data_IF_300512849098
#
_entry.id   IF_300512849098
#
_cell.length_a   1.000
_cell.length_b   1.000
_cell.length_c   1.000
_cell.angle_alpha   90.00
_cell.angle_beta   90.00
_cell.angle_gamma   90.00
#
_symmetry.space_group_name_H-M   'P 1'
#
loop_
_entity.id
_entity.type
_entity.pdbx_description
1 polymer ?
#
# COMPACT_ATOMS: atom_id res chain seq x y z
N UNK A 1 1.95 -28.19 -9.97
CA UNK A 1 3.17 -27.07 -9.47
C UNK A 1 2.62 -25.67 -9.19
N UNK A 2 2.26 -25.45 -8.26
CA UNK A 2 1.85 -23.42 -7.75
C UNK A 2 3.43 -23.06 -8.01
N UNK A 3 3.71 -22.10 -9.06
CA UNK A 3 4.92 -21.02 -8.33
C UNK A 3 4.39 -20.13 -7.29
N UNK A 4 5.08 -20.12 -6.28
CA UNK A 4 4.68 -19.02 -5.54
C UNK A 4 5.13 -17.38 -6.39
N UNK A 5 4.02 -17.03 -7.34
CA UNK A 5 4.61 -15.81 -7.78
C UNK A 5 4.76 -14.59 -6.47
N UNK A 6 5.77 -14.30 -6.73
CA UNK A 6 6.57 -13.25 -5.56
C UNK A 6 5.60 -12.14 -5.78
N UNK A 7 4.98 -11.32 -4.58
CA UNK A 7 3.61 -10.37 -4.73
C UNK A 7 4.57 -9.03 -5.20
N UNK A 8 3.54 -8.68 -6.48
CA UNK A 8 3.72 -7.46 -6.93
C UNK A 8 4.45 -6.29 -6.09
N UNK A 9 3.24 -6.06 -4.97
CA UNK A 9 3.74 -5.22 -3.62
C UNK A 9 3.52 -6.22 -2.56
N UNK A 10 4.37 -4.78 -1.67
CA UNK A 10 4.78 -5.01 -0.18
C UNK A 10 3.58 -3.90 0.22
N UNK A 11 3.06 -3.69 1.25
CA UNK A 11 2.36 -2.90 2.14
C UNK A 11 2.96 -2.27 3.38
N UNK A 12 3.10 -1.54 3.11
CA UNK A 12 3.85 -0.35 4.64
C UNK A 12 2.86 -1.03 5.84
N UNK A 13 3.37 -0.99 6.95
CA UNK A 13 2.86 -1.51 8.01
C UNK A 13 2.36 -0.22 8.48
N UNK A 14 2.89 1.23 8.65
CA UNK A 14 2.23 2.30 8.86
C UNK A 14 1.10 3.34 8.22
N UNK A 15 1.02 2.76 7.24
CA UNK A 15 0.22 3.97 6.36
C UNK A 15 -0.70 2.87 5.16
N UNK A 16 0.01 1.48 4.91
CA UNK A 16 -1.23 0.93 4.17
C UNK A 16 -0.67 1.06 2.62
N UNK A 17 0.55 2.23 2.39
CA UNK A 17 0.55 2.38 1.16
C UNK A 17 1.36 0.91 0.23
N UNK A 18 1.07 0.24 -0.89
CA UNK A 18 1.47 -0.25 -1.53
C UNK A 18 2.98 0.17 -3.14
N UNK A 19 3.86 -0.46 -2.09
CA UNK A 19 4.94 -0.06 -2.88
C UNK A 19 5.60 -1.36 -3.76
N UNK A 20 6.52 -1.64 -4.52
CA UNK A 20 7.42 -2.42 -5.32
C UNK A 20 8.59 -3.19 -3.76
N UNK A 21 8.34 -4.63 -4.36
CA UNK A 21 9.68 -5.25 -3.35
C UNK A 21 10.57 -4.98 -2.84
N UNK A 22 11.29 -4.08 -3.96
CA UNK A 22 12.43 -3.74 -3.51
C UNK A 22 12.74 -1.90 -2.96
N UNK A 23 11.40 -1.78 -2.40
CA UNK A 23 11.36 -0.17 -2.09
C UNK A 23 12.28 -0.09 -0.13
N UNK A 24 12.67 0.11 -0.36
CA UNK A 24 13.65 0.06 1.35
C UNK A 24 12.49 0.65 2.31
N UNK A 25 12.12 2.03 1.91
CA UNK A 25 11.80 3.44 2.59
C UNK A 25 10.37 3.97 2.16
N UNK A 26 9.34 3.92 3.00
CA UNK A 26 8.00 3.98 2.22
C UNK A 26 8.22 5.45 1.72
N UNK A 27 7.55 5.41 0.69
CA UNK A 27 7.86 7.04 0.34
C UNK A 27 6.71 7.85 0.27
N UNK A 28 5.48 7.55 1.30
CA UNK A 28 4.28 7.98 1.41
C UNK A 28 4.43 8.51 3.07
N UNK A 29 5.31 7.54 4.54
CA UNK A 29 5.58 8.17 5.21
C UNK A 29 6.94 7.97 6.10
N UNK A 30 8.20 7.22 5.28
CA UNK A 30 8.95 7.43 5.66
C UNK A 30 9.45 5.83 6.45
N UNK A 31 8.76 5.14 6.57
CA UNK A 31 8.66 4.35 7.63
C UNK A 31 9.39 2.67 6.71
N UNK A 32 9.89 2.10 7.73
CA UNK A 32 10.60 0.89 6.90
C UNK A 32 9.86 -0.26 6.35
N UNK A 33 9.32 -0.22 7.82
CA UNK A 33 8.36 -1.71 7.96
C UNK A 33 7.27 -2.03 7.35
N UNK A 34 6.95 -3.32 6.68
CA UNK A 34 5.80 -3.56 5.66
C UNK A 34 6.32 -5.13 6.06
N UNK A 35 5.18 -5.37 4.55
CA UNK A 35 4.20 -6.81 5.06
C UNK A 35 3.79 -7.43 3.40
N UNK A 36 4.37 -8.09 3.51
CA UNK A 36 3.57 -8.85 2.22
C UNK A 36 2.14 -9.32 1.91
N UNK A 37 1.85 -9.86 3.50
CA UNK A 37 0.48 -10.49 3.26
C UNK A 37 -0.71 -9.00 3.73
N UNK A 38 -1.17 -9.23 2.67
CA UNK A 38 -2.69 -7.61 2.45
C UNK A 38 -3.58 -8.02 1.77
N UNK A 39 -4.59 -7.38 1.67
CA UNK A 39 -5.18 -8.06 0.79
C UNK A 39 -6.57 -6.56 0.58
N UNK A 40 -7.29 -6.41 -0.77
CA UNK A 40 -7.69 -4.87 -0.78
C UNK A 40 -6.68 -4.45 -1.50
N UNK A 41 -7.58 -3.73 -3.07
CA UNK A 41 -6.19 -2.40 -3.03
C UNK A 41 -7.24 -1.09 -4.01
N UNK A 42 -6.93 -0.39 -3.20
CA UNK A 42 -7.30 1.02 -3.74
C UNK A 42 -6.44 2.16 -4.61
N UNK A 43 -6.75 2.40 -5.39
CA UNK A 43 -5.86 3.79 -6.00
C UNK A 43 -6.54 5.04 -5.96
N UNK A 44 -5.76 6.23 -5.09
CA UNK A 44 -6.33 7.04 -5.44
C UNK A 44 -5.75 8.19 -6.45
N UNK A 45 -5.76 8.84 -6.91
CA UNK A 45 -5.22 9.33 -8.05
C UNK A 45 -5.39 10.89 -7.98
N UNK A 46 -6.10 11.06 -7.39
CA UNK A 46 -6.42 12.94 -6.84
C UNK A 46 -6.76 13.01 -5.53
N UNK A 47 -6.32 14.35 -5.41
CA UNK A 47 -6.31 14.91 -3.74
C UNK A 47 -7.96 14.85 -3.19
N UNK A 48 -8.78 15.13 -4.24
CA UNK A 48 -10.01 16.02 -3.74
C UNK A 48 -11.18 14.49 -4.06
N UNK A 49 -10.78 13.43 -4.47
CA UNK A 49 -11.66 12.66 -3.81
C UNK A 49 -12.07 12.18 -2.80
N UNK A 50 -13.64 11.59 -2.83
CA UNK A 50 -14.38 11.42 -1.45
C UNK A 50 -14.11 9.65 -0.95
N UNK A 51 -13.22 9.33 -1.73
CA UNK A 51 -13.10 7.82 -1.28
C UNK A 51 -11.51 8.18 -0.51
N UNK A 52 -10.67 9.09 -0.89
CA UNK A 52 -9.26 9.62 -0.05
C UNK A 52 -10.14 9.79 0.94
N UNK A 53 -11.13 10.96 1.23
CA UNK A 53 -11.26 11.37 2.45
C UNK A 53 -11.77 10.10 3.44
N UNK A 54 -12.83 9.41 3.08
CA UNK A 54 -13.45 8.27 3.73
C UNK A 54 -12.18 7.35 3.98
N UNK A 55 -11.46 7.11 3.47
CA UNK A 55 -10.53 6.16 3.49
C UNK A 55 -8.77 6.71 4.43
N UNK A 56 -9.05 8.14 4.59
CA UNK A 56 -7.72 8.93 5.37
C UNK A 56 -6.44 8.30 4.85
N UNK A 57 -6.41 8.19 3.70
CA UNK A 57 -4.90 7.97 2.99
C UNK A 57 -4.18 9.74 3.03
N UNK A 58 -2.87 9.84 3.37
CA UNK A 58 -2.35 11.07 3.56
C UNK A 58 -2.15 11.65 2.13
N UNK A 59 -2.34 10.91 1.31
CA UNK A 59 -1.75 11.45 -0.52
C UNK A 59 -2.08 10.42 -1.30
N UNK A 60 -1.94 11.19 -3.10
CA UNK A 60 -2.64 10.27 -4.14
C UNK A 60 -1.86 9.32 -3.95
N UNK A 61 -2.07 7.41 -4.00
CA UNK A 61 -1.28 6.50 -4.30
C UNK A 61 -1.88 5.42 -4.24
N UNK A 62 -1.47 4.06 -4.16
CA UNK A 62 -2.06 2.96 -3.99
C UNK A 62 -1.97 2.41 -2.79
N UNK A 63 -3.00 1.58 -1.53
CA UNK A 63 -3.24 1.51 -1.05
C UNK A 63 -4.00 0.01 -0.60
N UNK A 64 -3.03 -0.79 0.79
CA UNK A 64 -4.39 -1.88 1.08
C UNK A 64 -5.09 -1.50 1.69
N UNK A 65 -6.42 -2.02 1.97
CA UNK A 65 -7.39 -2.18 2.42
C UNK A 65 -7.09 -2.35 3.90
N UNK A 66 -6.68 -4.13 3.75
CA UNK A 66 -6.45 -4.51 5.16
C UNK A 66 -5.01 -5.14 4.88
N UNK A 67 -4.22 -5.49 5.90
CA UNK A 67 -3.25 -5.53 6.61
C UNK A 67 -3.42 -7.23 6.75
N UNK A 68 -2.84 -8.76 7.12
CA UNK A 68 -2.32 -9.56 7.86
C UNK A 68 -1.92 -9.17 8.71
#
# INVERSE_FOLDING_TARGET
MKLPAKPLFKACKKCRALVPPEQQVCPVCGSTEFTEEWNGMIIIIREDSEVMKAFGAPKPWKYAINLK
#
